data_IF_037092731309
#
_entry.id   IF_037092731309
#
_cell.length_a   1.000
_cell.length_b   1.000
_cell.length_c   1.000
_cell.angle_alpha   90.00
_cell.angle_beta   90.00
_cell.angle_gamma   90.00
#
_symmetry.space_group_name_H-M   'P 1'
#
loop_
_entity.id
_entity.type
_entity.pdbx_description
1 polymer ?
#
# COMPACT_ATOMS: atom_id res chain seq x y z
N UNK A 1 45.48 13.38 -5.54
CA UNK A 1 44.49 11.92 -5.83
C UNK A 1 43.22 11.34 -5.10
N UNK A 2 42.46 11.67 -5.42
CA UNK A 2 41.00 10.72 -4.55
C UNK A 2 40.70 10.60 -5.50
N UNK A 3 40.54 9.63 -6.69
CA UNK A 3 39.39 9.11 -7.35
C UNK A 3 38.11 8.24 -6.64
N UNK A 4 37.01 8.97 -6.21
CA UNK A 4 35.84 8.68 -5.98
C UNK A 4 35.61 7.77 -7.07
N UNK A 5 35.21 6.60 -6.96
CA UNK A 5 35.04 5.73 -7.91
C UNK A 5 33.39 6.05 -8.01
N UNK A 6 32.82 6.80 -8.84
CA UNK A 6 31.47 6.83 -9.33
C UNK A 6 31.08 5.36 -10.26
N UNK A 7 30.36 4.30 -9.65
CA UNK A 7 29.79 3.27 -9.88
C UNK A 7 28.41 3.82 -10.77
N UNK A 8 28.36 4.40 -11.80
CA UNK A 8 27.95 4.61 -13.17
C UNK A 8 26.88 3.34 -13.29
N UNK A 9 26.45 2.61 -11.88
CA UNK A 9 25.12 1.29 -12.75
C UNK A 9 24.21 1.79 -13.19
N UNK A 10 24.42 1.49 -14.43
CA UNK A 10 23.41 2.31 -15.51
C UNK A 10 22.02 2.09 -15.20
N UNK A 11 21.62 3.52 -14.65
CA UNK A 11 20.20 3.49 -13.90
C UNK A 11 19.25 3.67 -15.01
N UNK A 12 18.09 2.57 -14.37
CA UNK A 12 17.12 2.83 -14.87
C UNK A 12 16.41 3.74 -15.03
N UNK A 13 15.69 4.76 -16.06
CA UNK A 13 15.17 5.92 -15.63
C UNK A 13 13.70 5.63 -15.28
N UNK A 14 13.40 6.44 -14.26
CA UNK A 14 11.70 6.22 -14.08
C UNK A 14 10.69 6.92 -15.08
N UNK A 15 9.98 5.95 -15.10
CA UNK A 15 9.16 6.46 -16.59
C UNK A 15 7.98 7.76 -15.79
N UNK A 16 8.04 8.72 -16.48
CA UNK A 16 6.54 9.69 -16.25
C UNK A 16 5.80 9.82 -17.21
N UNK A 17 4.84 8.95 -17.29
CA UNK A 17 4.14 8.50 -18.15
C UNK A 17 2.29 9.22 -17.82
N UNK A 18 2.54 9.52 -16.44
CA UNK A 18 0.91 9.78 -16.06
C UNK A 18 0.40 10.36 -16.79
N UNK A 19 -0.93 10.10 -17.18
CA UNK A 19 -2.64 10.65 -17.61
C UNK A 19 -3.37 10.71 -16.72
N UNK A 20 -3.60 12.06 -16.01
CA UNK A 20 -4.08 12.69 -14.67
C UNK A 20 -5.67 12.36 -15.41
N UNK A 21 -6.13 12.48 -17.02
CA UNK A 21 -7.59 12.19 -17.58
C UNK A 21 -7.92 11.10 -17.66
N UNK A 22 -7.33 10.16 -16.75
CA UNK A 22 -7.75 8.67 -17.03
C UNK A 22 -7.52 8.50 -15.79
N UNK A 23 -8.45 8.20 -14.32
CA UNK A 23 -8.72 7.68 -13.03
C UNK A 23 -7.93 6.81 -13.03
N UNK A 24 -8.31 5.53 -13.99
CA UNK A 24 -7.67 4.05 -13.63
C UNK A 24 -6.14 4.14 -14.15
N UNK A 25 -5.80 4.72 -15.19
CA UNK A 25 -4.64 4.82 -15.06
C UNK A 25 -3.64 5.46 -14.56
N UNK A 26 -3.92 6.71 -13.80
CA UNK A 26 -2.99 7.21 -12.55
C UNK A 26 -3.17 6.70 -11.49
N UNK A 27 -4.50 6.05 -11.39
CA UNK A 27 -3.93 5.28 -10.30
C UNK A 27 -3.03 4.14 -10.04
N UNK A 28 -2.93 3.39 -10.76
CA UNK A 28 -1.81 2.31 -11.51
C UNK A 28 -0.67 2.85 -11.49
N UNK A 29 -0.61 4.45 -12.05
CA UNK A 29 0.92 5.12 -12.11
C UNK A 29 1.73 5.72 -10.91
N UNK A 30 0.54 6.12 -9.75
CA UNK A 30 0.97 5.95 -8.78
C UNK A 30 1.42 4.99 -7.70
N UNK A 31 0.64 3.83 -8.56
CA UNK A 31 1.46 2.54 -7.75
C UNK A 31 2.74 2.41 -8.20
N UNK A 32 2.92 2.18 -9.38
CA UNK A 32 4.45 2.11 -10.08
C UNK A 32 5.25 2.99 -9.07
N UNK A 33 4.48 4.37 -9.20
CA UNK A 33 5.87 5.32 -8.48
C UNK A 33 6.33 4.89 -7.08
N UNK A 34 5.05 4.67 -6.27
CA UNK A 34 5.82 4.16 -4.98
C UNK A 34 6.49 2.59 -4.83
N UNK A 35 6.03 1.67 -6.20
CA UNK A 35 6.92 0.65 -6.24
C UNK A 35 8.03 0.96 -6.50
N UNK A 36 8.21 1.98 -7.51
CA UNK A 36 9.88 2.08 -8.07
C UNK A 36 10.71 2.81 -7.24
N UNK A 37 10.06 3.60 -6.65
CA UNK A 37 11.02 4.37 -5.18
C UNK A 37 11.51 3.42 -3.81
N UNK A 38 10.65 2.28 -4.00
CA UNK A 38 11.10 1.30 -2.94
C UNK A 38 11.71 0.58 -3.32
N UNK A 39 12.02 0.27 -4.48
CA UNK A 39 12.99 -1.19 -5.36
C UNK A 39 14.14 -0.43 -5.44
N UNK A 40 15.12 -1.28 -4.99
CA UNK A 40 16.48 -1.06 -4.86
C UNK A 40 17.42 -1.75 -5.88
N UNK A 41 16.47 -2.80 -6.21
CA UNK A 41 16.83 -3.83 -7.59
C UNK A 41 16.47 -3.01 -8.97
N UNK A 42 17.99 -2.73 -9.49
CA UNK A 42 17.52 -2.76 -10.73
C UNK A 42 16.84 -3.53 -11.95
N UNK A 43 16.78 -4.78 -11.91
CA UNK A 43 16.18 -6.08 -12.47
C UNK A 43 14.50 -5.44 -12.57
N UNK A 44 14.09 -5.52 -10.94
CA UNK A 44 12.94 -4.62 -10.79
C UNK A 44 12.27 -3.31 -11.49
N UNK A 45 13.15 -2.71 -11.24
CA UNK A 45 12.79 -1.32 -11.98
C UNK A 45 12.70 -1.70 -13.81
N UNK A 46 13.52 -2.55 -14.11
CA UNK A 46 13.27 -2.98 -15.73
C UNK A 46 12.21 -3.37 -15.68
N UNK A 47 11.38 -4.69 -14.78
CA UNK A 47 9.79 -5.06 -15.33
C UNK A 47 8.59 -4.29 -14.72
N UNK A 48 9.04 -3.30 -13.56
CA UNK A 48 7.87 -2.42 -13.35
C UNK A 48 7.59 -1.04 -14.65
N UNK A 49 8.75 -1.05 -15.56
CA UNK A 49 8.98 -0.27 -16.97
C UNK A 49 7.93 -0.67 -17.54
N UNK A 50 8.23 -1.80 -18.01
CA UNK A 50 7.76 -2.91 -18.91
C UNK A 50 5.71 -2.82 -18.47
N UNK A 51 5.61 -3.69 -17.33
CA UNK A 51 4.24 -3.63 -16.81
C UNK A 51 3.59 -2.19 -16.96
N UNK A 52 4.23 -0.90 -16.75
CA UNK A 52 3.41 0.42 -16.94
C UNK A 52 3.26 1.07 -18.34
N UNK A 53 4.70 0.90 -19.41
CA UNK A 53 4.11 0.84 -20.59
C UNK A 53 3.50 0.14 -21.14
N UNK A 54 3.10 -1.59 -20.99
CA UNK A 54 1.96 -2.16 -21.68
C UNK A 54 1.17 -1.92 -21.32
N UNK A 55 0.58 -1.33 -19.93
CA UNK A 55 -0.67 -0.82 -19.53
C UNK A 55 -0.91 0.65 -20.39
N UNK A 56 -0.24 1.22 -20.56
CA UNK A 56 -0.12 2.53 -21.09
C UNK A 56 -0.15 2.23 -22.72
N UNK A 57 0.08 1.32 -23.08
CA UNK A 57 -0.36 0.53 -24.83
C UNK A 57 -1.80 0.12 -25.06
N UNK A 58 -2.25 -0.11 -23.18
CA UNK A 58 -4.03 -0.95 -23.33
C UNK A 58 -3.21 -2.51 -24.21
N UNK A 59 -2.27 -2.89 -23.43
CA UNK A 59 -1.62 -4.42 -23.72
C UNK A 59 -2.25 -5.21 -22.92
N UNK A 60 -2.35 -4.80 -21.51
CA UNK A 60 -3.01 -5.85 -20.54
C UNK A 60 -3.83 -4.92 -19.97
N UNK A 61 -4.94 -5.60 -18.80
CA UNK A 61 -5.77 -5.31 -18.26
C UNK A 61 -5.09 -4.72 -17.15
N UNK A 62 -6.11 -3.54 -16.63
CA UNK A 62 -5.69 -3.15 -15.07
C UNK A 62 -5.59 -3.99 -13.79
N UNK A 63 -6.73 -4.85 -14.14
CA UNK A 63 -6.64 -6.41 -13.12
C UNK A 63 -5.16 -7.09 -13.44
N UNK A 64 -5.22 -7.19 -14.57
CA UNK A 64 -3.46 -8.16 -14.90
C UNK A 64 -2.64 -6.78 -14.52
N UNK A 65 -2.38 -5.68 -14.43
CA UNK A 65 -1.49 -4.82 -14.06
C UNK A 65 -1.22 -4.81 -12.35
N UNK A 66 -2.59 -5.28 -11.87
CA UNK A 66 -2.78 -5.09 -10.19
C UNK A 66 -2.27 -6.72 -9.55
N UNK A 67 -2.55 -7.52 -10.41
CA UNK A 67 -1.91 -8.83 -10.11
C UNK A 67 -0.53 -8.92 -10.24
N UNK A 68 0.14 -8.55 -10.69
CA UNK A 68 1.75 -8.83 -11.26
C UNK A 68 2.54 -7.65 -10.70
N UNK A 69 1.36 -6.27 -9.93
CA UNK A 69 2.97 -5.51 -9.74
C UNK A 69 2.77 -5.96 -7.93
N UNK A 70 1.22 -6.72 -7.70
CA UNK A 70 1.34 -6.73 -6.63
C UNK A 70 2.79 -7.73 -5.56
N UNK A 71 3.44 -8.36 -6.50
CA UNK A 71 4.75 -9.15 -5.70
C UNK A 71 6.04 -7.95 -5.92
N UNK A 72 5.73 -7.10 -6.31
CA UNK A 72 7.02 -5.77 -6.74
C UNK A 72 6.79 -5.00 -5.33
N UNK A 73 5.76 -5.05 -4.44
CA UNK A 73 5.23 -4.16 -3.39
C UNK A 73 5.46 -4.78 -2.26
N UNK A 74 6.75 -3.83 -1.46
CA UNK A 74 7.76 -4.43 -0.49
C UNK A 74 6.06 -4.66 0.74
N UNK A 75 5.62 -4.18 0.86
CA UNK A 75 4.13 -3.63 1.84
C UNK A 75 3.15 -4.73 1.61
N UNK A 76 3.52 -5.81 0.66
CA UNK A 76 2.77 -7.09 0.33
C UNK A 76 3.07 -8.22 1.06
N UNK A 77 2.67 -7.71 2.68
CA UNK A 77 2.45 -8.66 3.55
C UNK A 77 1.21 -9.46 3.20
N UNK A 78 0.78 -10.03 3.20
CA UNK A 78 -0.55 -10.95 2.61
C UNK A 78 -1.32 -10.55 3.84
N UNK A 79 -0.98 -10.42 5.06
CA UNK A 79 -1.23 -10.02 6.43
C UNK A 79 -2.13 -8.82 6.06
N UNK A 80 -1.47 -7.93 5.47
CA UNK A 80 -1.97 -6.36 4.86
C UNK A 80 -3.04 -6.38 4.45
N UNK A 81 -3.71 -7.18 3.71
CA UNK A 81 -4.55 -7.76 2.82
C UNK A 81 -6.26 -8.42 3.84
N UNK A 82 -5.24 -9.06 5.58
CA UNK A 82 -6.07 -9.72 6.29
C UNK A 82 -6.12 -8.46 7.37
N UNK A 83 -5.92 -6.91 6.81
CA UNK A 83 -6.97 -6.25 7.34
C UNK A 83 -7.73 -5.67 7.41
N UNK A 84 -8.70 -6.78 6.91
CA UNK A 84 -10.58 -7.51 6.79
C UNK A 84 -10.77 -7.69 8.76
N UNK A 85 -10.08 -7.14 9.58
CA UNK A 85 -10.33 -6.63 10.77
C UNK A 85 -11.13 -5.68 10.17
N UNK A 86 -11.84 -5.06 9.22
CA UNK A 86 -13.15 -4.01 8.89
C UNK A 86 -13.83 -4.04 10.57
N UNK A 87 -13.37 -2.75 11.00
CA UNK A 87 -13.10 -2.24 12.28
C UNK A 87 -15.59 -2.55 12.77
N UNK A 88 -15.77 -3.48 13.05
CA UNK A 88 -16.81 -3.80 13.02
C UNK A 88 -17.63 -3.03 14.04
N UNK A 89 -18.33 -1.79 13.48
CA UNK A 89 -19.62 -1.08 14.10
C UNK A 89 -20.12 -2.04 15.05
N UNK A 90 -19.78 -2.27 16.41
CA UNK A 90 -20.72 -3.13 17.55
C UNK A 90 -21.19 -1.69 18.14
N UNK A 91 -22.31 -1.98 17.42
CA UNK A 91 -23.43 -0.94 18.16
C UNK A 91 -24.04 -1.97 19.46
N UNK A 92 -24.46 -1.12 20.64
CA UNK A 92 -24.89 -1.43 21.87
C UNK A 92 -26.10 -0.96 22.54
N UNK A 93 -26.97 -1.65 23.04
CA UNK A 93 -28.20 -1.10 23.59
C UNK A 93 -27.96 -0.32 24.67
N UNK A 94 -28.53 0.75 24.87
CA UNK A 94 -28.14 1.57 25.77
C UNK A 94 -28.71 1.18 27.36
N UNK A 95 -29.79 -0.13 27.50
CA UNK A 95 -29.54 -0.58 28.74
C UNK A 95 -28.50 -1.36 29.19
N UNK A 96 -27.85 -1.85 28.14
CA UNK A 96 -26.60 -2.68 28.72
C UNK A 96 -25.32 -2.03 28.99
N UNK A 97 -25.16 -0.87 28.02
CA UNK A 97 -24.24 0.43 28.27
C UNK A 97 -24.69 0.38 29.89
N UNK A 98 -25.62 1.06 29.97
CA UNK A 98 -25.75 1.54 31.79
C UNK A 98 -25.41 1.04 33.08
N UNK A 99 -25.73 -0.73 32.62
CA UNK A 99 -25.45 -1.72 33.52
C UNK A 99 -23.79 -1.68 33.54
N UNK A 100 -23.20 -1.49 32.26
CA UNK A 100 -21.78 -1.47 32.20
C UNK A 100 -21.38 -0.99 33.28
N UNK A 101 -21.77 0.47 32.62
CA UNK A 101 -21.25 2.08 33.20
C UNK A 101 -21.50 1.77 35.15
N UNK A 102 -22.90 1.43 35.83
CA UNK A 102 -23.00 1.25 36.95
C UNK A 102 -22.00 0.17 37.11
N UNK A 103 -22.12 -1.07 36.81
CA UNK A 103 -20.53 -2.34 37.26
C UNK A 103 -19.39 -1.49 37.30
N UNK A 104 -19.03 -0.63 36.25
CA UNK A 104 -17.57 0.45 36.75
C UNK A 104 -17.45 0.95 37.03
N UNK A 105 -18.15 1.77 37.98
CA UNK A 105 -18.48 2.39 38.75
C UNK A 105 -18.27 2.38 39.98
N UNK A 106 -19.06 0.98 40.91
CA UNK A 106 -18.77 0.39 41.70
C UNK A 106 -17.45 -0.14 41.83
N UNK A 107 -16.96 -0.90 40.94
CA UNK A 107 -15.54 -1.35 40.85
C UNK A 107 -14.74 -0.15 41.36
N UNK A 108 -14.57 0.59 40.38
CA UNK A 108 -14.09 1.70 40.73
C UNK A 108 -13.67 2.75 42.24
N UNK A 109 -15.00 2.59 42.52
CA UNK A 109 -15.09 2.91 44.33
C UNK A 109 -14.45 2.12 45.28
N UNK A 110 -14.46 0.46 44.98
CA UNK A 110 -14.15 -0.67 45.74
C UNK A 110 -12.83 -1.16 45.84
N UNK A 111 -12.17 -0.46 44.24
CA UNK A 111 -10.27 -0.67 43.89
C UNK A 111 -9.17 0.44 44.27
N UNK A 112 -9.97 1.19 44.85
CA UNK A 112 -9.09 2.62 45.60
C UNK A 112 -9.60 2.01 47.23
N UNK A 113 -9.61 1.08 47.72
CA UNK A 113 -9.84 0.82 48.99
C UNK A 113 -9.18 -0.52 49.34
#
# INVERSE_FOLDING_TARGET
MTQESNVDDAVVPKLLIDKPSDFRFHAAYLVYSQAWDKSTSQEIKSKLNELITSLSKDEIDCEAFYGKISQYRVEFSPEHYYVGTKARIETQRKRDWRRREAKNARNARHRRR
#
